data_IF_420762332646
#
_entry.id   IF_420762332646
#
_cell.length_a   1.000
_cell.length_b   1.000
_cell.length_c   1.000
_cell.angle_alpha   90.00
_cell.angle_beta   90.00
_cell.angle_gamma   90.00
#
_symmetry.space_group_name_H-M   'P 1'
#
loop_
_entity.id
_entity.type
_entity.pdbx_description
1 polymer ?
#
# COMPACT_ATOMS: atom_id res chain seq x y z
N UNK A 1 32.23 2.01 40.31
CA UNK A 1 32.09 2.42 39.15
C UNK A 1 31.15 1.33 38.69
N UNK A 2 29.98 1.91 38.50
CA UNK A 2 28.66 0.88 37.82
C UNK A 2 28.48 0.76 36.43
N UNK A 3 28.62 -0.21 36.17
CA UNK A 3 28.97 -1.10 34.71
C UNK A 3 27.54 -0.67 33.76
N UNK A 4 27.70 0.50 32.92
CA UNK A 4 26.47 0.81 32.57
C UNK A 4 26.56 -0.45 31.53
N UNK A 5 26.31 -1.63 31.49
CA UNK A 5 25.82 -2.67 30.64
C UNK A 5 24.42 -2.06 29.82
N UNK A 6 24.48 -1.60 28.25
CA UNK A 6 23.58 -1.52 27.23
C UNK A 6 22.65 -2.49 27.17
N UNK A 7 21.38 -2.11 27.75
CA UNK A 7 20.29 -3.00 27.99
C UNK A 7 20.03 -2.93 26.42
N UNK A 8 20.27 -4.03 25.36
CA UNK A 8 19.73 -4.28 23.89
C UNK A 8 18.22 -4.53 24.51
N UNK A 9 17.38 -3.27 23.70
CA UNK A 9 16.36 -2.99 23.83
C UNK A 9 15.94 -2.85 22.16
N UNK A 10 14.85 -4.21 21.94
CA UNK A 10 13.91 -4.02 20.95
C UNK A 10 13.36 -3.36 20.36
N UNK A 11 13.61 -1.98 19.56
CA UNK A 11 13.05 -1.10 19.29
C UNK A 11 11.30 -1.08 18.54
N UNK A 12 10.23 -0.52 19.39
CA UNK A 12 8.81 -0.85 18.73
C UNK A 12 8.64 -0.38 17.29
N UNK A 13 7.74 -0.95 16.70
CA UNK A 13 7.73 0.23 15.29
C UNK A 13 7.42 1.49 15.08
N UNK A 14 7.13 1.64 16.58
CA UNK A 14 6.54 3.49 16.82
C UNK A 14 8.02 4.04 17.01
N UNK A 15 8.67 3.11 17.94
CA UNK A 15 10.02 3.86 17.46
C UNK A 15 10.70 4.10 16.59
N UNK A 16 10.65 3.04 15.97
CA UNK A 16 11.20 2.77 14.71
C UNK A 16 10.54 4.39 13.58
N UNK A 17 8.93 4.15 13.57
CA UNK A 17 8.45 5.27 12.59
C UNK A 17 9.21 7.13 13.31
N UNK A 18 8.91 7.03 14.29
CA UNK A 18 9.09 8.67 15.01
C UNK A 18 10.50 8.43 14.82
N UNK A 19 11.60 7.94 15.00
CA UNK A 19 12.98 8.20 14.66
C UNK A 19 13.31 8.19 12.73
N UNK A 20 12.35 7.60 12.08
CA UNK A 20 12.71 7.41 11.11
C UNK A 20 11.24 7.91 9.99
N UNK A 21 10.75 9.34 10.68
CA UNK A 21 9.81 9.48 9.71
C UNK A 21 9.83 9.89 8.20
N UNK A 22 11.06 10.32 7.97
CA UNK A 22 11.81 10.78 6.44
C UNK A 22 11.67 9.63 5.65
N UNK A 23 11.90 7.89 6.37
CA UNK A 23 11.79 6.74 5.19
C UNK A 23 10.59 6.97 4.96
N UNK A 24 9.76 7.32 4.99
CA UNK A 24 7.88 6.80 4.42
C UNK A 24 7.45 8.69 4.02
N UNK A 25 8.43 8.99 3.99
CA UNK A 25 7.81 10.42 3.11
C UNK A 25 7.07 11.54 3.68
N UNK A 26 7.05 11.33 5.33
CA UNK A 26 6.72 12.21 6.26
C UNK A 26 7.74 13.00 6.68
N UNK A 27 8.24 13.55 5.71
CA UNK A 27 9.54 14.84 7.21
C UNK A 27 9.01 16.13 7.06
N UNK A 28 8.20 16.85 6.71
CA UNK A 28 7.62 18.03 6.32
C UNK A 28 6.35 18.08 6.70
N UNK A 29 5.59 19.43 7.10
CA UNK A 29 4.33 19.42 6.84
C UNK A 29 3.89 19.25 5.97
N UNK A 30 4.12 20.10 4.66
CA UNK A 30 4.04 20.15 3.34
C UNK A 30 3.83 19.23 2.69
N UNK A 31 5.03 17.77 2.49
CA UNK A 31 5.29 16.69 2.27
C UNK A 31 4.17 15.77 2.53
N UNK A 32 4.22 15.56 3.81
CA UNK A 32 3.08 14.90 4.46
C UNK A 32 1.82 14.76 3.93
N UNK A 33 1.09 15.59 3.37
CA UNK A 33 -0.36 15.77 3.08
C UNK A 33 -0.37 15.28 1.77
N UNK A 34 1.14 15.18 0.76
CA UNK A 34 1.03 15.23 -0.32
C UNK A 34 1.32 13.06 -0.52
N UNK A 35 1.83 12.77 0.83
CA UNK A 35 2.47 11.67 0.93
C UNK A 35 0.92 10.52 1.25
N UNK A 36 0.08 11.44 2.39
CA UNK A 36 -0.82 11.19 2.30
C UNK A 36 -2.05 10.80 1.60
N UNK A 37 -2.07 11.90 0.63
CA UNK A 37 -2.87 11.48 -0.41
C UNK A 37 -2.46 10.68 -1.63
N UNK A 38 -1.06 10.60 -1.95
CA UNK A 38 -0.67 9.63 -2.70
C UNK A 38 -0.94 8.31 -2.95
N UNK A 39 -0.78 7.88 -1.08
CA UNK A 39 -1.13 6.40 -1.09
C UNK A 39 -2.68 6.51 -1.01
N UNK A 40 -3.20 7.49 -0.54
CA UNK A 40 -4.55 7.37 -0.52
C UNK A 40 -5.03 7.05 -2.06
N UNK A 41 -5.06 8.04 -2.88
CA UNK A 41 -5.49 7.73 -4.51
C UNK A 41 -4.61 6.12 -4.98
N UNK A 42 -3.42 6.20 -4.87
CA UNK A 42 -2.84 4.71 -5.35
C UNK A 42 -3.67 3.56 -4.89
N UNK A 43 -3.89 3.70 -3.45
CA UNK A 43 -4.55 2.24 -3.24
C UNK A 43 -6.36 2.57 -3.77
N UNK A 44 -7.01 3.69 -4.25
CA UNK A 44 -8.12 3.48 -4.19
C UNK A 44 -8.16 3.33 -5.91
N UNK A 45 -7.15 3.63 -7.23
CA UNK A 45 -6.80 3.22 -8.47
C UNK A 45 -6.37 1.93 -8.56
N UNK A 46 -5.61 1.28 -7.59
CA UNK A 46 -5.08 0.07 -7.86
C UNK A 46 -6.49 -1.12 -7.69
N UNK A 47 -7.29 -0.45 -6.21
CA UNK A 47 -8.36 -1.27 -6.28
C UNK A 47 -9.64 -1.30 -6.98
N UNK A 48 -9.94 0.01 -7.82
CA UNK A 48 -10.68 0.03 -9.08
C UNK A 48 -10.40 -0.58 -10.17
N UNK A 49 -9.22 -0.43 -10.34
CA UNK A 49 -8.41 -1.11 -11.82
C UNK A 49 -8.48 -2.73 -11.50
N UNK A 50 -8.20 -3.11 -10.38
CA UNK A 50 -8.32 -4.97 -9.87
C UNK A 50 -10.15 -5.72 -10.00
N UNK A 51 -10.86 -4.53 -9.65
CA UNK A 51 -12.25 -5.24 -9.81
C UNK A 51 -12.79 -4.49 -11.01
N UNK A 52 -12.09 -4.26 -11.78
CA UNK A 52 -12.70 -3.56 -12.94
C UNK A 52 -13.68 -2.35 -13.38
N UNK A 53 -13.28 -1.58 -12.45
CA UNK A 53 -13.99 -0.35 -12.17
C UNK A 53 -13.44 0.77 -12.49
N UNK A 54 -14.56 1.40 -13.53
CA UNK A 54 -13.82 3.29 -13.35
C UNK A 54 -13.45 3.72 -12.40
N UNK A 55 -12.38 4.41 -12.05
CA UNK A 55 -11.95 4.96 -10.86
C UNK A 55 -12.85 6.41 -10.85
N UNK A 56 -13.32 6.70 -9.63
CA UNK A 56 -14.13 7.81 -9.55
C UNK A 56 -13.61 8.26 -7.70
N UNK A 57 -12.34 9.13 -7.95
CA UNK A 57 -12.34 9.50 -6.65
C UNK A 57 -12.21 10.62 -6.40
N UNK A 58 -12.26 11.00 -4.81
CA UNK A 58 -13.06 12.44 -4.29
C UNK A 58 -11.84 12.81 -3.12
N UNK A 59 -10.60 13.82 -3.07
CA UNK A 59 -9.83 14.32 -2.14
C UNK A 59 -10.93 15.79 -1.58
N UNK A 60 -10.76 15.38 -0.38
CA UNK A 60 -11.53 16.56 0.25
C UNK A 60 -9.95 17.18 1.43
N UNK A 61 -10.11 18.26 1.92
CA UNK A 61 -8.73 18.69 2.40
C UNK A 61 -9.37 19.58 3.03
N UNK A 62 -9.88 19.81 5.14
CA UNK A 62 -9.84 20.62 5.79
C UNK A 62 -9.23 21.37 6.83
N UNK A 63 -8.79 22.52 6.77
CA UNK A 63 -8.18 22.80 7.73
C UNK A 63 -8.99 22.78 9.54
N UNK A 64 -8.20 22.67 10.05
CA UNK A 64 -8.92 22.48 12.17
C UNK A 64 -9.07 24.19 12.63
N UNK A 65 -9.87 24.32 12.75
CA UNK A 65 -9.93 26.00 13.37
C UNK A 65 -8.94 25.98 14.52
N UNK A 66 -8.26 27.17 14.66
CA UNK A 66 -7.01 27.64 15.48
C UNK A 66 -6.47 27.07 15.59
N UNK A 67 -5.79 26.15 14.55
CA UNK A 67 -4.55 24.83 14.56
C UNK A 67 -4.15 24.81 12.97
N UNK A 68 -3.03 25.70 12.83
CA UNK A 68 -2.48 25.98 11.73
C UNK A 68 -1.33 24.91 10.82
N UNK A 69 -1.34 23.87 11.76
CA UNK A 69 -0.48 22.58 11.75
C UNK A 69 -1.54 21.78 11.25
N UNK A 70 -2.64 21.48 11.77
CA UNK A 70 -3.83 20.21 11.69
C UNK A 70 -4.42 20.87 10.49
N UNK A 71 -4.41 19.32 9.83
CA UNK A 71 -5.76 19.26 8.85
C UNK A 71 -6.34 18.17 8.64
N UNK A 72 -7.38 17.54 7.94
CA UNK A 72 -8.35 16.70 8.09
C UNK A 72 -8.48 16.20 6.55
N UNK A 73 -7.69 15.30 6.18
CA UNK A 73 -7.76 14.54 4.81
C UNK A 73 -9.00 13.87 4.83
N UNK A 74 -9.36 13.75 3.44
CA UNK A 74 -10.69 12.48 3.82
C UNK A 74 -10.61 12.48 2.02
N UNK A 75 -10.02 11.15 1.80
CA UNK A 75 -10.50 10.42 0.59
C UNK A 75 -11.63 9.86 0.27
N UNK A 76 -12.38 9.49 -0.97
CA UNK A 76 -13.38 8.92 -0.90
C UNK A 76 -13.12 8.33 -2.45
N UNK A 77 -13.64 6.73 -2.34
CA UNK A 77 -13.54 6.09 -4.05
C UNK A 77 -14.45 5.87 -4.09
N UNK A 78 -15.18 5.13 -5.18
CA UNK A 78 -15.95 4.15 -6.07
C UNK A 78 -15.78 2.54 -6.10
N UNK A 79 -14.27 1.89 -5.49
CA UNK A 79 -14.02 1.18 -5.20
C UNK A 79 -14.71 -0.27 -5.12
N UNK A 80 -14.73 -1.30 -5.16
CA UNK A 80 -15.38 -2.93 -4.72
C UNK A 80 -15.76 -2.60 -3.02
N UNK A 81 -15.12 -1.82 -2.04
CA UNK A 81 -15.17 -1.40 -0.61
C UNK A 81 -14.09 -3.27 -0.40
N UNK A 82 -14.31 -2.87 1.03
CA UNK A 82 -13.30 -3.74 1.72
C UNK A 82 -14.05 -4.69 3.05
N UNK A 83 -14.47 -5.75 2.93
CA UNK A 83 -14.96 -6.66 3.76
C UNK A 83 -14.41 -6.58 5.09
N UNK A 84 -15.75 -6.38 6.18
CA UNK A 84 -15.39 -5.89 7.60
C UNK A 84 -14.05 -6.55 8.57
N UNK A 85 -14.26 -7.93 7.98
CA UNK A 85 -12.96 -8.83 8.70
C UNK A 85 -11.58 -8.31 8.55
N UNK A 86 -11.21 -7.59 7.21
CA UNK A 86 -10.13 -7.09 6.47
C UNK A 86 -9.90 -5.66 6.72
N UNK A 87 -10.51 -4.89 6.84
CA UNK A 87 -10.42 -3.90 7.13
C UNK A 87 -9.66 -2.98 7.82
N UNK A 88 -9.92 -3.60 9.34
CA UNK A 88 -8.48 -3.63 10.23
C UNK A 88 -7.29 -4.17 10.22
N UNK A 89 -7.31 -5.23 9.73
CA UNK A 89 -5.88 -5.65 8.97
C UNK A 89 -5.37 -4.79 8.11
N UNK A 90 -5.84 -3.92 7.20
CA UNK A 90 -5.47 -3.28 5.69
C UNK A 90 -5.13 -2.60 6.34
N UNK A 91 -5.53 -1.32 7.21
CA UNK A 91 -5.09 -0.21 7.60
C UNK A 91 -4.43 -0.62 9.41
N UNK A 92 -4.16 -1.14 9.69
CA UNK A 92 -3.80 -1.15 11.11
C UNK A 92 -2.87 -2.30 11.71
N UNK A 93 -2.03 -3.48 10.24
CA UNK A 93 -1.21 -3.98 9.89
C UNK A 93 -0.26 -3.70 9.29
N UNK A 94 1.06 -3.62 9.95
CA UNK A 94 2.77 -3.31 8.83
C UNK A 94 2.98 -4.20 7.92
N UNK A 95 3.27 -4.40 6.83
CA UNK A 95 3.19 -5.20 5.89
C UNK A 95 2.18 -6.29 5.80
N UNK A 96 1.09 -6.05 5.71
CA UNK A 96 0.12 -6.89 5.60
C UNK A 96 -0.39 -6.22 4.29
N UNK A 97 -1.15 -7.44 3.47
CA UNK A 97 -1.27 -6.92 1.99
C UNK A 97 -1.07 -8.27 1.02
N UNK A 98 -2.43 -8.04 0.11
CA UNK A 98 -2.09 -8.93 -0.71
C UNK A 98 -0.90 -9.24 -1.71
N UNK A 99 0.22 -8.26 -1.65
CA UNK A 99 0.88 -7.89 -2.77
C UNK A 99 2.00 -7.84 -2.41
N UNK A 100 2.37 -8.80 -0.83
CA UNK A 100 3.90 -9.30 -0.74
C UNK A 100 4.37 -10.21 -1.31
N UNK A 101 3.41 -11.32 -1.81
CA UNK A 101 3.44 -12.92 -2.08
C UNK A 101 3.93 -13.03 -3.48
N UNK A 102 3.28 -11.90 -4.64
CA UNK A 102 2.73 -11.88 -5.67
C UNK A 102 3.43 -11.03 -6.67
N UNK A 103 4.94 -11.30 -7.40
CA UNK A 103 5.30 -10.32 -7.70
C UNK A 103 4.05 -9.96 -8.84
N UNK A 104 3.89 -8.57 -8.82
CA UNK A 104 2.78 -7.97 -10.30
C UNK A 104 2.89 -6.00 -9.73
N UNK A 105 2.69 -5.64 -10.99
CA UNK A 105 3.27 -4.40 -11.10
C UNK A 105 1.66 -3.68 -10.59
N UNK A 106 2.02 -2.72 -9.36
CA UNK A 106 1.30 -2.36 -8.66
C UNK A 106 1.96 -0.89 -8.02
N UNK A 107 1.09 0.07 -7.65
CA UNK A 107 1.75 1.29 -7.14
C UNK A 107 2.57 1.51 -5.99
N UNK A 108 1.66 0.69 -4.93
CA UNK A 108 2.26 0.28 -3.57
C UNK A 108 3.12 -0.80 -3.64
N UNK A 109 4.26 -0.98 -3.37
CA UNK A 109 4.83 -2.22 -3.42
C UNK A 109 4.77 -3.10 -1.89
N UNK A 110 5.28 -2.30 -1.07
CA UNK A 110 5.89 -2.17 0.46
C UNK A 110 4.56 -2.49 1.10
N UNK A 111 3.36 -2.30 1.31
CA UNK A 111 2.38 -2.61 1.84
C UNK A 111 2.41 -1.64 2.49
N UNK A 112 3.27 -1.03 3.46
CA UNK A 112 3.43 -0.02 4.64
C UNK A 112 2.32 1.53 4.02
N UNK A 113 1.56 1.63 3.08
CA UNK A 113 1.33 3.07 2.42
C UNK A 113 0.62 4.33 3.56
N UNK A 114 -0.73 3.17 3.29
CA UNK A 114 -1.65 3.49 3.76
C UNK A 114 -2.14 3.51 5.45
N UNK A 115 -1.20 2.66 5.67
CA UNK A 115 -1.26 2.05 7.44
C UNK A 115 0.04 3.36 7.75
N UNK A 116 0.78 3.86 7.33
CA UNK A 116 1.62 4.89 7.54
C UNK A 116 0.86 6.28 7.79
N UNK A 117 -0.21 6.04 6.82
CA UNK A 117 -0.82 7.69 6.81
C UNK A 117 -1.82 7.15 8.49
N UNK A 118 -2.59 6.08 8.64
CA UNK A 118 -3.11 5.85 9.67
C UNK A 118 -1.88 6.22 11.17
N UNK A 119 -0.58 5.79 10.99
CA UNK A 119 0.20 6.26 12.17
C UNK A 119 1.20 7.37 12.50
N UNK A 120 0.83 7.77 11.19
CA UNK A 120 1.09 9.38 10.98
C UNK A 120 0.36 10.48 11.61
N UNK A 121 -1.00 10.17 11.45
CA UNK A 121 -2.56 10.66 12.12
C UNK A 121 -2.29 10.24 13.67
N UNK A 122 -1.68 9.17 13.81
CA UNK A 122 -2.62 8.87 15.21
C UNK A 122 -0.55 9.51 16.47
N UNK A 123 0.14 9.58 15.48
CA UNK A 123 1.56 9.82 15.97
C UNK A 123 1.52 11.54 16.32
N UNK A 124 1.04 12.24 15.75
CA UNK A 124 0.91 13.76 15.87
C UNK A 124 -0.28 14.21 16.03
N UNK A 125 -1.34 13.97 16.20
CA UNK A 125 -2.82 14.21 16.28
C UNK A 125 -3.53 13.48 17.72
N UNK A 126 -2.65 11.85 17.93
CA UNK A 126 -3.38 10.86 18.86
C UNK A 126 -4.80 10.36 18.08
N UNK A 127 -5.69 11.29 16.96
CA UNK A 127 -7.02 10.55 16.97
C UNK A 127 -6.55 9.34 16.18
N UNK A 128 -7.75 8.79 15.72
CA UNK A 128 -7.88 7.51 15.28
C UNK A 128 -8.00 7.61 13.54
N UNK A 129 -7.86 7.18 12.53
CA UNK A 129 -8.50 7.06 11.52
C UNK A 129 -9.96 6.51 11.40
N UNK A 130 -10.98 7.17 10.71
CA UNK A 130 -12.23 6.64 10.53
C UNK A 130 -12.09 6.42 9.04
N UNK A 131 -12.61 5.22 8.89
CA UNK A 131 -12.97 4.35 7.41
C UNK A 131 -14.21 3.87 7.33
N UNK A 132 -15.07 4.16 6.41
CA UNK A 132 -16.15 3.96 5.76
C UNK A 132 -16.06 3.29 4.88
N UNK A 133 -16.67 1.86 5.20
CA UNK A 133 -16.37 0.77 3.57
C UNK A 133 -17.80 0.00 3.19
N UNK A 134 -18.16 0.38 2.12
CA UNK A 134 -19.28 -0.64 1.61
C UNK A 134 -18.81 -1.63 0.29
N UNK A 135 -18.80 -2.65 0.59
CA UNK A 135 -18.94 -3.92 -0.39
C UNK A 135 -20.56 -3.75 -0.93
N UNK A 136 -20.57 -4.17 -2.08
CA UNK A 136 -21.78 -4.09 -3.33
C UNK A 136 -22.51 -5.74 -2.65
N UNK A 137 -22.22 -6.12 -2.38
CA UNK A 137 -23.06 -7.37 -1.80
C UNK A 137 -23.41 -7.54 -0.65
N UNK A 138 -23.05 -6.46 0.38
CA UNK A 138 -23.43 -6.37 1.80
C UNK A 138 -24.54 -5.22 1.99
N UNK A 139 -25.59 -5.43 2.49
CA UNK A 139 -26.74 -4.33 3.05
C UNK A 139 -26.29 -2.93 3.13
N UNK A 140 -25.16 -2.89 3.81
CA UNK A 140 -24.99 -1.97 4.81
C UNK A 140 -23.04 -1.67 4.82
N UNK A 141 -23.16 -0.45 5.12
CA UNK A 141 -21.47 0.16 5.56
C UNK A 141 -21.37 -0.13 6.17
N UNK A 142 -19.69 -0.12 6.72
CA UNK A 142 -19.02 -0.74 8.21
C UNK A 142 -18.55 0.55 8.06
N UNK A 143 -18.36 1.44 9.33
CA UNK A 143 -18.04 2.05 10.14
C UNK A 143 -17.25 1.69 11.27
N UNK A 144 -15.55 2.23 11.17
CA UNK A 144 -14.78 2.20 12.16
C UNK A 144 -13.93 2.71 12.58
N UNK A 145 -13.58 2.99 13.51
CA UNK A 145 -12.51 4.08 13.79
C UNK A 145 -11.30 3.45 14.24
N UNK A 146 -10.11 3.55 13.33
CA UNK A 146 -8.54 2.63 13.18
C UNK A 146 -7.58 2.99 13.75
N UNK A 147 -6.92 2.63 14.63
CA UNK A 147 -5.69 3.08 14.90
C UNK A 147 -4.73 1.25 14.88
N UNK A 148 -3.19 1.71 15.52
CA UNK A 148 -2.13 0.88 15.73
C UNK A 148 -1.65 0.80 17.56
N UNK A 149 -1.45 -0.25 17.98
CA UNK A 149 -1.03 -0.16 18.83
C UNK A 149 0.85 -0.43 18.33
N UNK A 150 1.30 0.59 19.07
CA UNK A 150 2.72 0.84 18.91
C UNK A 150 3.73 -0.16 19.56
N UNK A 151 3.01 -0.59 20.28
CA UNK A 151 3.80 -1.80 21.20
C UNK A 151 3.80 -3.04 20.46
N UNK A 152 2.08 -3.21 20.19
CA UNK A 152 2.22 -5.01 19.81
C UNK A 152 2.32 -5.09 18.31
N UNK A 153 2.30 -4.56 17.82
CA UNK A 153 1.77 -4.35 16.10
C UNK A 153 0.48 -4.90 15.82
N UNK A 154 -0.42 -4.40 16.61
CA UNK A 154 -1.80 -4.85 16.38
C UNK A 154 -2.38 -3.78 15.95
N UNK A 155 -3.43 -3.78 15.07
CA UNK A 155 -4.63 -2.85 14.80
C UNK A 155 -5.22 -2.71 16.24
N UNK A 156 -6.11 -1.47 16.31
CA UNK A 156 -6.75 -1.33 17.17
C UNK A 156 -8.10 -0.91 16.57
N UNK A 157 -9.16 -1.27 16.51
CA UNK A 157 -10.47 -1.12 16.32
C UNK A 157 -11.37 -0.44 17.46
N UNK A 158 -12.05 0.48 17.17
CA UNK A 158 -13.32 1.40 18.23
C UNK A 158 -14.28 2.10 17.25
N UNK A 159 -15.66 1.67 17.70
CA UNK A 159 -16.84 2.61 16.89
C UNK A 159 -17.41 2.08 15.69
N UNK A 160 -17.30 0.19 15.71
CA UNK A 160 -18.13 -0.25 14.88
C UNK A 160 -19.03 -0.22 14.74
N UNK A 161 -19.94 0.52 13.74
CA UNK A 161 -21.08 0.69 13.01
C UNK A 161 -21.67 0.35 12.00
N UNK A 162 -22.61 -0.14 11.61
CA UNK A 162 -23.64 -0.18 10.37
C UNK A 162 -25.01 0.06 9.94
N UNK A 163 -24.43 0.88 8.97
CA UNK A 163 -25.32 1.90 8.54
C UNK A 163 -25.68 1.96 7.12
N UNK A 164 -26.78 2.22 6.13
CA UNK A 164 -26.58 2.77 5.75
C UNK A 164 -25.83 4.10 5.09
N UNK A 165 -24.91 4.42 3.67
CA UNK A 165 -24.33 5.40 3.93
C UNK A 165 -24.92 5.99 2.31
N UNK A 166 -24.76 6.90 2.86
CA UNK A 166 -25.41 7.99 1.86
C UNK A 166 -24.61 9.08 1.52
N UNK A 167 -24.49 9.39 -0.38
CA UNK A 167 -23.80 10.85 -0.59
C UNK A 167 -24.23 11.84 0.00
N UNK A 168 -24.00 13.37 -0.47
CA UNK A 168 -24.45 14.34 0.12
C UNK A 168 -26.00 14.68 -0.47
N UNK A 169 -26.39 14.15 -1.63
CA UNK A 169 -27.52 14.56 -1.84
C UNK A 169 -28.34 13.40 -1.47
N UNK A 170 -28.21 12.82 -0.56
CA UNK A 170 -29.51 11.72 -0.17
C UNK A 170 -29.40 10.38 -0.95
N UNK A 171 -28.30 10.27 -1.69
CA UNK A 171 -28.08 9.07 -2.82
C UNK A 171 -27.55 7.72 -2.05
N UNK A 172 -28.32 6.54 -1.90
CA UNK A 172 -27.42 5.08 -1.22
C UNK A 172 -26.04 5.04 -2.07
N UNK A 173 -24.82 5.41 -1.17
CA UNK A 173 -23.69 4.43 -1.74
C UNK A 173 -23.61 3.26 -2.03
N UNK A 174 -23.44 2.38 -3.41
CA UNK A 174 -23.67 1.32 -3.07
C UNK A 174 -22.06 0.38 -2.93
N UNK A 175 -21.06 1.23 -3.42
CA UNK A 175 -19.83 0.40 -3.07
C UNK A 175 -18.81 1.41 -2.86
N UNK A 176 -17.77 1.44 -2.08
CA UNK A 176 -16.81 2.01 -1.66
C UNK A 176 -16.30 1.82 -0.82
N UNK A 177 -14.63 2.79 -0.61
CA UNK A 177 -14.07 3.30 0.64
C UNK A 177 -14.24 4.68 0.49
N UNK A 178 -14.08 5.12 1.84
CA UNK A 178 -13.73 6.53 2.73
C UNK A 178 -13.07 6.55 3.70
N UNK A 179 -11.61 7.26 3.72
CA UNK A 179 -10.88 7.11 4.81
C UNK A 179 -10.84 8.77 5.25
N UNK A 180 -10.81 8.72 6.25
CA UNK A 180 -10.71 10.17 7.05
C UNK A 180 -9.23 10.09 8.48
N UNK A 181 -8.43 11.06 7.74
CA UNK A 181 -7.65 11.12 8.65
C UNK A 181 -6.93 12.80 9.19
N UNK A 182 -7.10 12.84 10.57
CA UNK A 182 -6.16 13.44 11.01
C UNK A 182 -5.08 13.80 11.31
N UNK A 183 -4.09 14.96 10.99
CA UNK A 183 -2.92 14.98 10.40
C UNK A 183 -2.37 16.33 10.81
N UNK A 184 -1.24 16.28 11.15
CA UNK A 184 -0.12 17.43 11.48
C UNK A 184 0.42 17.50 9.81
N UNK A 185 -0.08 18.58 9.40
CA UNK A 185 0.34 19.10 7.95
C UNK A 185 0.13 20.27 7.37
N UNK A 186 0.61 20.41 6.41
CA UNK A 186 0.32 21.60 6.01
C UNK A 186 -0.02 21.99 4.25
N UNK A 187 -1.18 22.61 3.86
CA UNK A 187 -1.73 22.60 2.54
C UNK A 187 -1.07 23.80 1.75
N UNK A 188 -0.38 24.12 0.46
CA UNK A 188 0.07 25.16 0.64
C UNK A 188 0.03 24.96 -1.29
N UNK A 189 -0.25 26.27 -1.99
CA UNK A 189 -0.58 26.12 -3.70
C UNK A 189 0.98 26.38 -4.36
N UNK A 190 1.34 25.86 -5.10
CA UNK A 190 2.13 25.45 -5.65
C UNK A 190 2.55 24.33 -6.80
N UNK A 191 4.25 24.27 -7.16
CA UNK A 191 4.32 23.24 -7.48
C UNK A 191 4.46 21.75 -7.20
N UNK A 192 4.63 22.48 -5.97
CA UNK A 192 4.77 21.07 -5.25
C UNK A 192 3.08 20.63 -4.11
N UNK A 193 2.14 20.72 -4.61
CA UNK A 193 0.87 20.63 -4.30
C UNK A 193 0.21 20.00 -4.17
N UNK A 194 -0.99 19.04 -3.70
CA UNK A 194 -1.86 18.29 -3.65
C UNK A 194 -2.24 18.42 -4.90
N UNK A 195 -2.49 19.78 -5.66
CA UNK A 195 -3.77 20.40 -6.32
C UNK A 195 -2.43 19.71 -7.68
N UNK A 196 -1.42 20.21 -7.98
CA UNK A 196 -0.25 19.83 -8.91
C UNK A 196 -0.24 17.89 -9.34
N UNK A 197 -0.20 17.76 -7.71
CA UNK A 197 -0.10 16.01 -7.52
C UNK A 197 -1.03 15.11 -8.41
N UNK A 198 -2.60 15.58 -8.14
CA UNK A 198 -3.60 14.99 -8.98
C UNK A 198 -3.69 15.40 -10.25
N UNK A 199 -3.27 16.73 -10.78
CA UNK A 199 -3.14 16.96 -11.44
C UNK A 199 -2.58 16.14 -12.99
N UNK A 200 -1.16 15.88 -12.27
CA UNK A 200 -0.28 14.81 -13.01
C UNK A 200 -0.70 13.48 -13.15
N UNK A 201 -1.04 13.16 -12.25
CA UNK A 201 -2.00 11.96 -12.04
C UNK A 201 -3.27 11.73 -13.10
N UNK A 202 -3.96 12.79 -13.17
CA UNK A 202 -5.14 12.60 -14.36
C UNK A 202 -4.42 12.24 -15.55
N UNK A 203 -3.15 12.83 -16.17
CA UNK A 203 -2.98 13.39 -17.15
C UNK A 203 -2.73 11.57 -17.51
N UNK A 204 -1.95 11.01 -16.33
CA UNK A 204 -0.87 9.86 -16.31
C UNK A 204 -2.29 8.39 -16.75
N UNK A 205 -3.29 8.62 -15.77
CA UNK A 205 -4.33 7.57 -15.45
C UNK A 205 -5.61 8.48 -16.31
N UNK A 206 -6.04 8.68 -17.63
CA UNK A 206 -7.08 9.47 -18.35
C UNK A 206 -8.42 7.89 -18.05
N UNK A 207 -8.39 7.33 -17.23
CA UNK A 207 -9.42 6.25 -17.05
C UNK A 207 -10.26 6.54 -15.90
N UNK A 208 -9.55 7.54 -15.23
CA UNK A 208 -9.93 8.08 -14.00
C UNK A 208 -10.55 9.33 -13.46
N UNK A 209 -11.43 9.50 -12.91
CA UNK A 209 -11.91 10.63 -12.36
C UNK A 209 -11.48 11.24 -11.02
N UNK A 210 -10.87 12.68 -11.00
CA UNK A 210 -9.96 13.05 -9.96
C UNK A 210 -10.85 14.26 -9.44
N UNK A 211 -11.49 14.05 -7.82
CA UNK A 211 -11.83 15.58 -7.55
C UNK A 211 -10.78 16.05 -6.19
N UNK A 212 -10.55 17.41 -6.17
CA UNK A 212 -10.20 17.77 -5.38
C UNK A 212 -10.98 19.18 -4.57
N UNK A 213 -11.67 19.46 -3.33
CA UNK A 213 -11.94 20.52 -2.52
C UNK A 213 -11.24 21.01 -1.57
N UNK A 214 -10.56 21.87 -1.30
CA UNK A 214 -9.78 22.74 0.40
C UNK A 214 -10.87 23.32 0.40
N UNK A 215 -11.05 23.77 1.97
CA UNK A 215 -11.46 24.15 2.96
C UNK A 215 -10.76 24.63 3.84
N UNK A 216 -10.82 26.27 3.95
CA UNK A 216 -10.03 26.92 5.06
C UNK A 216 -10.69 26.42 6.38
N UNK A 217 -10.34 27.06 7.35
CA UNK A 217 -10.33 27.27 8.77
C UNK A 217 -11.92 27.59 9.34
N UNK A 218 -12.55 28.32 8.63
CA UNK A 218 -13.90 28.81 8.06
C UNK A 218 -14.77 28.37 7.56
N UNK A 219 -14.59 26.97 6.52
CA UNK A 219 -15.38 26.44 5.88
C UNK A 219 -15.37 27.08 4.37
N UNK A 220 -14.64 27.86 3.96
CA UNK A 220 -14.64 28.83 2.58
C UNK A 220 -13.61 27.78 1.67
N UNK A 221 -13.68 26.96 0.52
CA UNK A 221 -13.11 26.62 -0.85
C UNK A 221 -12.19 27.69 -0.66
N UNK A 222 -10.71 27.32 -0.96
CA UNK A 222 -9.78 28.21 -1.43
C UNK A 222 -8.39 27.26 -2.32
N UNK A 223 -8.90 26.17 -2.58
CA UNK A 223 -8.83 25.61 -3.65
C UNK A 223 -9.97 24.44 -4.49
N UNK A 224 -9.97 24.63 -5.94
CA UNK A 224 -10.38 22.69 -5.88
C UNK A 224 -10.23 22.98 -7.19
N UNK A 225 -10.16 21.71 -8.09
CA UNK A 225 -10.00 21.15 -9.01
C UNK A 225 -10.82 19.65 -8.97
N UNK A 226 -11.36 19.68 -10.40
CA UNK A 226 -11.93 18.38 -11.07
C UNK A 226 -11.08 18.33 -12.09
N UNK A 227 -10.82 16.81 -12.56
CA UNK A 227 -10.30 16.44 -13.96
C UNK A 227 -10.83 14.83 -14.09
N UNK A 228 -11.72 14.98 -15.35
CA UNK A 228 -12.91 14.25 -15.50
C UNK A 228 -11.92 13.29 -16.23
N UNK A 229 -12.62 11.77 -16.58
CA UNK A 229 -11.87 10.86 -17.52
C UNK A 229 -11.74 11.64 -18.65
N UNK A 230 -10.78 10.33 -19.36
CA UNK A 230 -11.01 11.61 -21.09
C UNK A 230 -11.15 9.88 -21.63
N UNK A 231 -11.53 8.77 -21.06
CA UNK A 231 -11.15 7.52 -21.61
C UNK A 231 -12.14 6.42 -20.66
N UNK A 232 -13.10 5.56 -21.11
CA UNK A 232 -13.61 4.42 -20.26
C UNK A 232 -13.08 3.14 -20.29
N UNK A 233 -11.67 3.16 -21.09
CA UNK A 233 -10.95 1.93 -21.44
C UNK A 233 -10.45 1.52 -20.23
N UNK A 234 -10.41 0.69 -19.61
CA UNK A 234 -9.11 0.61 -18.38
C UNK A 234 -8.02 -0.81 -19.10
N UNK A 235 -6.86 -0.13 -18.53
CA UNK A 235 -5.38 -0.76 -18.67
C UNK A 235 -5.65 -2.22 -18.78
N UNK A 236 -4.96 -2.76 -19.50
CA UNK A 236 -5.09 -4.47 -19.35
C UNK A 236 -4.78 -5.14 -18.08
N UNK A 237 -4.97 -5.63 -17.14
CA UNK A 237 -5.15 -6.15 -15.97
C UNK A 237 -3.86 -6.91 -16.12
N UNK A 238 -2.73 -6.62 -15.09
CA UNK A 238 -2.00 -6.77 -14.56
C UNK A 238 -2.08 -8.37 -14.02
N UNK A 239 -0.55 -9.12 -14.61
CA UNK A 239 -0.78 -10.55 -14.33
C UNK A 239 0.83 -10.62 -13.55
N UNK A 240 -0.02 -11.66 -12.35
CA UNK A 240 1.42 -12.27 -11.84
C UNK A 240 2.62 -12.84 -12.15
N UNK A 241 3.73 -12.59 -11.92
CA UNK A 241 4.83 -12.92 -12.91
C UNK A 241 5.39 -14.22 -11.84
N UNK A 242 6.18 -14.68 -12.21
CA UNK A 242 7.64 -15.38 -11.48
C UNK A 242 9.00 -14.65 -11.72
N UNK A 243 9.72 -14.47 -10.65
CA UNK A 243 10.73 -14.02 -10.79
C UNK A 243 11.67 -14.14 -11.77
N UNK A 244 12.55 -13.27 -12.58
CA UNK A 244 13.48 -13.68 -13.24
C UNK A 244 14.86 -13.95 -12.74
N UNK A 245 15.42 -15.38 -13.46
CA UNK A 245 16.73 -15.94 -12.75
C UNK A 245 18.13 -14.98 -12.33
N UNK A 246 18.07 -14.25 -13.45
CA UNK A 246 19.51 -13.11 -13.73
C UNK A 246 19.11 -11.57 -12.12
N UNK A 247 17.73 -11.81 -11.72
CA UNK A 247 17.64 -10.78 -10.69
C UNK A 247 17.70 -11.37 -9.52
N UNK A 248 17.82 -12.63 -9.12
CA UNK A 248 17.79 -13.35 -8.18
C UNK A 248 18.97 -13.02 -7.26
N UNK A 249 19.27 -12.29 -5.55
CA UNK A 249 20.17 -12.82 -4.59
C UNK A 249 20.32 -14.42 -3.93
N UNK A 250 21.51 -14.53 -3.57
CA UNK A 250 21.54 -15.48 -2.87
C UNK A 250 20.69 -15.61 -1.34
N UNK A 251 20.37 -14.92 -0.99
CA UNK A 251 18.98 -14.98 0.33
C UNK A 251 18.08 -15.32 -0.36
N UNK A 252 17.37 -14.60 -1.16
CA UNK A 252 15.95 -14.77 -2.11
C UNK A 252 16.25 -16.30 -2.96
N UNK A 253 17.22 -16.69 -3.42
CA UNK A 253 17.71 -17.92 -4.04
C UNK A 253 17.68 -19.10 -3.28
N UNK A 254 18.31 -18.89 -2.05
CA UNK A 254 18.22 -19.94 -0.55
C UNK A 254 16.54 -19.72 -0.32
N UNK A 255 16.10 -19.05 -0.02
CA UNK A 255 14.46 -18.72 0.17
C UNK A 255 13.92 -19.93 -0.65
N UNK A 256 14.01 -19.54 -1.80
CA UNK A 256 13.58 -20.53 -2.57
C UNK A 256 13.61 -21.47 -3.00
N UNK A 257 14.79 -22.03 -2.76
CA UNK A 257 15.06 -23.17 -2.25
C UNK A 257 14.38 -24.43 -1.86
N UNK A 258 14.43 -23.26 -0.33
CA UNK A 258 14.07 -24.18 0.86
C UNK A 258 12.22 -24.59 1.00
N UNK A 259 11.67 -23.33 0.34
CA UNK A 259 10.29 -23.73 0.35
C UNK A 259 9.93 -24.29 -0.89
N UNK A 260 10.89 -24.65 -2.17
CA UNK A 260 10.26 -25.50 -3.01
C UNK A 260 9.96 -26.71 -2.98
N UNK A 261 8.65 -27.00 -3.55
CA UNK A 261 7.81 -28.49 -3.21
C UNK A 261 8.46 -29.55 -4.45
N UNK A 262 9.06 -29.27 -5.09
CA UNK A 262 9.71 -29.50 -6.52
C UNK A 262 10.59 -30.98 -5.69
N UNK A 263 10.48 -32.19 -6.27
CA UNK A 263 11.80 -33.21 -6.38
C UNK A 263 12.96 -33.31 -7.19
N UNK A 264 12.71 -31.96 -8.27
CA UNK A 264 13.68 -32.27 -9.42
C UNK A 264 14.37 -30.80 -9.33
N UNK A 265 15.63 -30.47 -9.44
CA UNK A 265 16.05 -29.09 -10.00
C UNK A 265 15.61 -28.63 -11.23
N UNK A 266 15.46 -29.11 -12.22
CA UNK A 266 15.39 -29.09 -13.31
C UNK A 266 13.84 -28.35 -13.69
N UNK A 267 13.10 -29.39 -12.87
CA UNK A 267 11.19 -29.06 -12.66
C UNK A 267 11.19 -27.81 -11.66
N UNK A 268 12.10 -27.68 -10.17
CA UNK A 268 12.55 -26.19 -9.84
C UNK A 268 12.73 -24.89 -10.70
N UNK A 269 13.71 -24.98 -11.31
CA UNK A 269 14.16 -24.16 -12.35
C UNK A 269 13.08 -23.57 -13.51
N UNK A 270 12.47 -24.74 -14.09
CA UNK A 270 11.44 -24.43 -14.72
C UNK A 270 9.64 -23.54 -14.15
N UNK A 271 9.28 -24.12 -12.84
CA UNK A 271 8.26 -23.55 -11.74
C UNK A 271 8.23 -22.46 -11.74
N UNK A 272 9.68 -22.54 -10.94
CA UNK A 272 9.71 -21.06 -9.53
C UNK A 272 10.38 -19.87 -10.84
N UNK A 273 11.11 -19.88 -11.74
CA UNK A 273 11.05 -19.00 -12.74
C UNK A 273 11.01 -18.47 -13.96
N UNK A 274 10.51 -17.39 -14.73
CA UNK A 274 10.09 -16.91 -16.07
C UNK A 274 11.08 -16.95 -16.59
N UNK A 275 11.19 -17.52 -18.27
CA UNK A 275 11.83 -17.53 -18.89
C UNK A 275 12.60 -18.82 -19.26
N UNK A 276 12.72 -19.78 -18.17
CA UNK A 276 13.41 -21.10 -17.76
C UNK A 276 12.67 -21.80 -18.73
N UNK A 277 13.19 -22.03 -19.69
CA UNK A 277 12.68 -23.58 -20.90
C UNK A 277 13.62 -24.58 -20.07
N UNK A 278 13.46 -26.02 -20.48
CA UNK A 278 14.39 -27.08 -19.86
C UNK A 278 15.38 -27.33 -20.39
N UNK A 279 15.97 -26.13 -21.53
CA UNK A 279 16.86 -26.74 -22.16
C UNK A 279 17.94 -25.88 -21.75
N UNK A 280 16.98 -24.59 -21.36
CA UNK A 280 18.22 -23.61 -20.30
C UNK A 280 18.49 -24.07 -18.97
N UNK A 281 17.38 -24.33 -18.24
CA UNK A 281 17.41 -25.39 -16.96
C UNK A 281 18.75 -26.48 -17.26
N UNK A 282 18.77 -27.31 -17.96
CA UNK A 282 19.72 -28.53 -18.05
C UNK A 282 20.99 -27.77 -18.59
N UNK A 283 21.40 -26.59 -19.49
CA UNK A 283 22.38 -26.06 -19.52
C UNK A 283 22.74 -24.94 -18.09
N UNK A 284 22.45 -24.56 -17.13
CA UNK A 284 22.36 -23.66 -15.85
C UNK A 284 22.90 -24.99 -15.27
N UNK A 285 22.46 -26.30 -15.40
CA UNK A 285 22.59 -27.08 -14.61
C UNK A 285 23.90 -27.84 -14.60
N UNK A 286 24.32 -27.75 -15.91
CA UNK A 286 25.82 -28.09 -16.46
C UNK A 286 26.51 -27.18 -16.33
N UNK A 287 26.59 -25.92 -16.18
CA UNK A 287 27.64 -24.93 -16.14
C UNK A 287 27.65 -25.10 -14.14
N UNK A 288 27.13 -25.38 -13.67
CA UNK A 288 27.09 -25.20 -11.93
C UNK A 288 27.45 -27.01 -11.66
N UNK A 289 27.80 -27.39 -12.67
CA UNK A 289 27.74 -28.55 -11.95
C UNK A 289 26.91 -29.47 -10.95
N UNK A 290 25.70 -29.39 -11.16
CA UNK A 290 24.87 -29.90 -10.23
C UNK A 290 24.20 -30.91 -11.24
N UNK A 291 23.79 -31.91 -10.54
CA UNK A 291 22.64 -33.29 -10.70
C UNK A 291 21.26 -32.59 -10.87
N UNK A 292 20.35 -32.74 -12.15
CA UNK A 292 19.33 -32.98 -12.47
C UNK A 292 18.37 -33.17 -11.32
N UNK A 293 18.59 -34.27 -11.16
CA UNK A 293 17.81 -35.24 -10.24
C UNK A 293 17.76 -34.84 -8.33
N UNK A 294 19.08 -33.66 -8.22
CA UNK A 294 18.87 -32.86 -7.10
C UNK A 294 18.09 -32.60 -6.24
N UNK A 295 17.59 -32.82 -5.13
CA UNK A 295 16.35 -32.05 -4.65
C UNK A 295 16.96 -30.40 -4.25
N UNK A 296 16.13 -29.57 -4.81
CA UNK A 296 16.35 -28.17 -4.46
C UNK A 296 16.88 -27.78 -2.71
N UNK A 297 16.06 -28.49 -1.84
CA UNK A 297 16.21 -28.32 -0.10
C UNK A 297 17.24 -28.75 0.26
N UNK A 298 18.23 -29.63 -0.95
CA UNK A 298 19.55 -30.22 -0.26
C UNK A 298 20.66 -29.56 -1.10
N UNK A 299 20.82 -28.37 -2.21
CA UNK A 299 21.97 -27.46 -2.31
C UNK A 299 22.35 -26.90 -1.50
N UNK A 300 23.81 -26.82 -0.55
CA UNK A 300 24.28 -25.79 -0.28
C UNK A 300 24.80 -24.21 -0.99
N UNK A 301 24.91 -23.52 0.04
CA UNK A 301 25.26 -22.19 -0.26
C UNK A 301 26.33 -22.00 -1.26
N UNK A 302 27.37 -22.56 -2.01
CA UNK A 302 28.67 -22.36 -2.46
C UNK A 302 27.62 -22.92 -3.31
N UNK A 303 26.99 -24.19 -3.90
CA UNK A 303 26.31 -24.91 -5.32
C UNK A 303 25.49 -23.34 -5.53
N UNK A 304 24.61 -23.13 -4.85
CA UNK A 304 23.73 -21.76 -4.89
C UNK A 304 24.44 -20.60 -5.54
N UNK A 305 25.25 -20.51 -4.93
CA UNK A 305 26.39 -19.15 -5.80
C UNK A 305 26.69 -19.59 -6.75
N UNK A 306 26.81 -20.98 -7.45
CA UNK A 306 27.66 -21.23 -8.68
C UNK A 306 26.33 -21.01 -9.52
N UNK A 307 24.96 -21.75 -9.00
CA UNK A 307 24.17 -21.50 -10.17
C UNK A 307 23.49 -20.05 -10.33
N UNK A 308 23.54 -19.18 -9.56
CA UNK A 308 23.77 -17.61 -9.57
C UNK A 308 24.42 -17.05 -10.17
N UNK A 309 25.75 -17.48 -10.66
CA UNK A 309 26.63 -17.21 -11.69
C UNK A 309 26.74 -18.01 -12.94
N UNK A 310 25.59 -19.06 -12.94
CA UNK A 310 25.10 -19.28 -14.20
C UNK A 310 24.11 -18.62 -14.95
N UNK A 311 22.71 -18.08 -14.18
CA UNK A 311 22.11 -17.36 -14.68
C UNK A 311 22.50 -15.97 -15.28
#
# INVERSE_FOLDING_TARGET
MVSTRSKMQQASISEFFEKNKHFLGFDTLNRSIITATKESVDNSLDACEEARLLPDIHIEIRKVKGKSDELVMISQDNGPGIPPDSITKVFGSLLFGSRFHTIRQTRGQQGIGITGVVMYSQLTTGKKTRVISKVKQEATAVYVDIGLDTKKNKAISSNRKRNHWFNSDGEIIEHGVKVQAHMKAKYQRGKQSVHQYLRMTSIVNPHASLSLIVYDEDGAVIDEGDWPRVTDVLPHPVKEIRPHPHGQEIGSFQRFLRDSVERKMTSFLRHNFSGVSMRAAREILLKSEIDESRKPGSITAPEAQAMLVAF
#
